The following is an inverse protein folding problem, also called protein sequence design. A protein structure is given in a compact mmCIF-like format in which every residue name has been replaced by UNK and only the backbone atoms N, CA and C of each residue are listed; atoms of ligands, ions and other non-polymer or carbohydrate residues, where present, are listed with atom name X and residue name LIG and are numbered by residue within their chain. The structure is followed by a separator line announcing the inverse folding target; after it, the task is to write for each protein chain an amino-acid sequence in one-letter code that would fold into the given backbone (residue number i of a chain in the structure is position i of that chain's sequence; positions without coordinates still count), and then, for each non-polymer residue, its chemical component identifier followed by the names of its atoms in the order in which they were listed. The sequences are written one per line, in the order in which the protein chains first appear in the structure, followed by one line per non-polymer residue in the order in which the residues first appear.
data_IF_733791126546
#
_entry.id   IF_733791126546
#
_cell.length_a   1.000
_cell.length_b   1.000
_cell.length_c   1.000
_cell.angle_alpha   90.00
_cell.angle_beta   90.00
_cell.angle_gamma   90.00
#
_symmetry.space_group_name_H-M   'P 1'
#
loop_
_entity.id
_entity.type
_entity.pdbx_description
1 polymer ?
#
# COMPACT_ATOMS: atom_id res chain seq x y z
N UNK A 1 -16.38 -8.54 -2.10
CA UNK A 1 -17.56 -7.71 -1.61
C UNK A 1 -17.12 -6.19 -2.43
N UNK A 2 -17.36 -5.79 -3.52
CA UNK A 2 -16.87 -4.58 -3.75
C UNK A 2 -17.51 -3.45 -3.87
N UNK A 3 -17.36 -2.45 -3.17
CA UNK A 3 -17.69 -0.95 -3.10
C UNK A 3 -17.44 0.26 -4.16
N UNK A 4 -18.47 1.24 -4.62
CA UNK A 4 -18.29 2.35 -5.49
C UNK A 4 -17.39 3.07 -5.63
N UNK A 5 -16.83 3.29 -4.20
CA UNK A 5 -15.69 4.12 -4.23
C UNK A 5 -14.27 3.25 -3.88
N UNK A 6 -12.82 3.53 -4.00
CA UNK A 6 -12.03 2.80 -3.20
C UNK A 6 -12.22 3.21 -1.23
N UNK A 7 -11.60 2.11 -0.77
CA UNK A 7 -11.38 1.78 0.91
C UNK A 7 -10.49 2.77 0.81
N UNK A 8 -10.19 3.66 1.78
CA UNK A 8 -9.26 4.39 2.33
C UNK A 8 -9.02 3.84 4.07
N UNK A 9 -9.52 3.78 4.44
CA UNK A 9 -9.40 2.43 5.99
C UNK A 9 -10.52 2.00 6.20
N UNK A 10 -9.82 0.82 6.74
CA UNK A 10 -10.11 -0.23 6.98
C UNK A 10 -10.28 -0.73 8.28
N UNK A 11 -10.72 -0.73 9.72
CA UNK A 11 -10.50 -0.88 11.00
C UNK A 11 -10.55 -2.26 11.30
N UNK A 12 -9.55 -3.22 11.25
CA UNK A 12 -9.66 -4.76 11.47
C UNK A 12 -9.78 -4.68 13.56
N UNK A 13 -9.51 -4.23 13.89
CA UNK A 13 -10.34 -4.00 15.47
C UNK A 13 -11.03 -3.73 16.22
N UNK A 14 -12.29 -3.73 14.91
CA UNK A 14 -13.59 -3.26 15.30
C UNK A 14 -14.30 -4.64 14.69
N UNK A 15 -14.61 -5.62 14.99
CA UNK A 15 -15.20 -7.10 14.62
C UNK A 15 -16.51 -6.67 13.93
N UNK A 16 -16.49 -7.04 12.31
CA UNK A 16 -17.71 -7.15 11.90
C UNK A 16 -18.94 -8.51 11.82
N UNK A 17 -19.62 -8.35 12.12
CA UNK A 17 -20.60 -9.13 12.57
C UNK A 17 -21.20 -9.77 11.28
N UNK A 18 -21.66 -11.10 11.14
CA UNK A 18 -22.50 -11.46 9.91
C UNK A 18 -23.85 -12.45 10.98
N UNK A 19 -24.45 -12.15 9.97
CA UNK A 19 -25.69 -12.47 10.64
C UNK A 19 -26.58 -13.61 9.15
N UNK A 20 -26.35 -14.41 9.61
CA UNK A 20 -27.03 -15.64 8.87
C UNK A 20 -28.66 -15.44 8.66
N UNK A 21 -29.15 -15.89 7.77
CA UNK A 21 -30.50 -16.69 7.66
C UNK A 21 -31.17 -17.29 8.45
N UNK A 22 -30.76 -18.59 9.28
CA UNK A 22 -30.69 -18.42 10.70
C UNK A 22 -31.14 -18.08 11.65
N UNK A 23 -30.54 -16.73 11.58
CA UNK A 23 -30.05 -15.76 12.54
C UNK A 23 -28.97 -16.34 13.45
N UNK A 24 -27.84 -17.23 13.39
CA UNK A 24 -27.01 -17.37 14.06
C UNK A 24 -26.09 -16.30 13.64
N UNK A 25 -25.51 -15.65 14.21
CA UNK A 25 -24.26 -14.54 14.43
C UNK A 25 -22.72 -15.37 14.43
N UNK A 26 -21.94 -14.71 13.66
CA UNK A 26 -20.39 -14.87 13.81
C UNK A 26 -19.70 -13.84 12.99
N UNK A 27 -18.44 -13.96 13.36
CA UNK A 27 -17.38 -12.72 12.94
C UNK A 27 -16.94 -13.41 11.42
N UNK A 28 -16.67 -12.91 11.18
CA UNK A 28 -15.73 -12.91 9.08
C UNK A 28 -14.23 -12.75 9.11
N UNK A 29 -13.08 -13.72 8.69
CA UNK A 29 -12.06 -12.72 8.75
C UNK A 29 -12.22 -12.12 7.64
N UNK A 30 -11.48 -10.85 7.74
CA UNK A 30 -12.19 -10.22 6.72
C UNK A 30 -10.85 -9.19 6.36
N UNK A 31 -10.06 -9.01 4.44
CA UNK A 31 -9.15 -8.47 4.87
C UNK A 31 -9.40 -7.51 3.09
N UNK A 32 -8.87 -6.41 2.99
CA UNK A 32 -8.54 -5.97 1.53
C UNK A 32 -8.34 -6.42 0.72
N UNK A 33 -8.53 -6.14 -0.66
CA UNK A 33 -8.09 -6.89 -1.65
C UNK A 33 -6.78 -6.18 -2.27
N UNK A 34 -5.65 -6.98 -2.58
CA UNK A 34 -4.47 -6.05 -2.83
C UNK A 34 -3.93 -5.66 -4.14
N UNK A 35 -5.26 -5.72 -5.05
CA UNK A 35 -5.34 -5.01 -6.55
C UNK A 35 -6.62 -4.78 -7.17
N UNK A 36 -6.84 -4.39 -5.55
CA UNK A 36 -8.18 -3.66 -6.09
C UNK A 36 -9.08 -3.00 -4.98
N UNK A 37 -8.50 -1.64 -4.69
CA UNK A 37 -8.31 -0.58 -3.19
C UNK A 37 -10.17 -0.58 -3.00
N UNK A 38 -11.14 -0.66 -3.95
CA UNK A 38 -12.82 -1.19 -3.86
C UNK A 38 -13.15 -1.81 -2.91
N UNK A 39 -12.04 -3.12 -2.70
CA UNK A 39 -12.83 -4.45 -2.37
C UNK A 39 -12.30 -4.70 -1.27
N UNK A 40 -13.27 -5.56 -0.67
CA UNK A 40 -13.23 -6.64 1.04
C UNK A 40 -13.65 -8.12 0.46
N UNK A 41 -12.25 -8.41 0.92
CA UNK A 41 -12.56 -10.16 0.87
C UNK A 41 -12.94 -10.40 2.82
N UNK A 42 -13.84 -11.83 2.34
CA UNK A 42 -14.38 -12.32 3.25
C UNK A 42 -14.56 -13.47 3.82
N UNK A 43 -14.37 -13.99 4.09
CA UNK A 43 -13.71 -15.84 4.72
C UNK A 43 -15.30 -16.04 5.84
N UNK A 44 -15.78 -16.77 5.50
CA UNK A 44 -17.43 -17.39 6.28
C UNK A 44 -16.89 -18.80 6.59
N UNK A 45 -17.34 -19.04 8.02
CA UNK A 45 -17.37 -20.86 8.64
C UNK A 45 -18.86 -21.25 8.27
N UNK A 46 -19.76 -21.03 7.81
CA UNK A 46 -20.60 -21.55 7.10
C UNK A 46 -21.20 -21.06 6.31
N UNK A 47 -22.11 -22.45 5.56
CA UNK A 47 -22.68 -21.63 4.26
C UNK A 47 -24.05 -21.53 4.04
N UNK A 48 -24.71 -20.17 4.03
CA UNK A 48 -25.85 -19.88 3.72
C UNK A 48 -25.93 -19.20 2.01
N UNK A 49 -27.33 -19.14 1.72
CA UNK A 49 -27.84 -18.72 0.53
C UNK A 49 -27.57 -17.14 1.07
N UNK A 50 -28.02 -16.54 1.59
CA UNK A 50 -27.62 -15.50 2.07
C UNK A 50 -27.14 -14.85 3.10
N UNK A 51 -26.73 -13.49 3.83
CA UNK A 51 -25.44 -13.17 4.57
C UNK A 51 -26.45 -11.83 4.71
N UNK A 52 -26.32 -11.10 5.80
CA UNK A 52 -25.95 -9.99 6.45
C UNK A 52 -24.80 -9.50 7.08
N UNK A 53 -24.31 -8.65 7.12
CA UNK A 53 -23.01 -8.25 7.48
C UNK A 53 -23.39 -6.59 8.15
N UNK A 54 -23.01 -6.61 9.14
CA UNK A 54 -23.63 -5.68 10.37
C UNK A 54 -22.02 -5.13 10.39
N UNK A 55 -22.26 -3.67 10.11
CA UNK A 55 -21.12 -2.90 10.78
C UNK A 55 -20.89 -1.98 11.59
N UNK A 56 -20.35 -1.24 12.27
CA UNK A 56 -20.15 0.10 12.50
C UNK A 56 -19.77 1.11 12.14
N UNK A 57 -20.73 2.31 12.05
CA UNK A 57 -20.80 3.42 11.09
C UNK A 57 -19.11 3.82 11.20
N UNK A 58 -18.20 4.08 9.84
CA UNK A 58 -16.71 4.56 10.40
C UNK A 58 -15.56 3.29 9.86
N UNK A 59 -16.31 1.57 10.53
CA UNK A 59 -15.00 1.07 10.15
C UNK A 59 -14.37 0.92 8.78
N UNK A 60 -15.47 1.23 7.68
CA UNK A 60 -15.62 0.87 6.75
C UNK A 60 -14.86 2.20 5.64
N UNK A 61 -13.88 2.92 5.40
CA UNK A 61 -14.56 4.29 5.39
C UNK A 61 -13.87 4.30 3.42
N UNK A 62 -14.22 5.52 2.78
CA UNK A 62 -13.98 5.44 1.17
C UNK A 62 -13.38 7.04 1.31
N UNK A 63 -13.36 7.10 0.12
CA UNK A 63 -12.19 8.94 0.05
C UNK A 63 -13.14 10.15 0.25
N UNK A 64 -13.81 10.14 0.08
CA UNK A 64 -15.44 11.18 0.35
C UNK A 64 -15.75 10.86 1.28
N UNK A 65 -16.85 9.62 2.03
CA UNK A 65 -17.76 9.64 2.93
C UNK A 65 -17.06 8.35 3.70
N UNK A 66 -17.81 8.05 4.71
CA UNK A 66 -18.12 7.06 5.70
C UNK A 66 -18.79 6.12 5.21
N UNK A 67 -18.90 5.06 4.85
CA UNK A 67 -19.85 3.80 4.42
C UNK A 67 -20.98 3.32 5.55
N UNK A 68 -22.12 4.17 5.31
CA UNK A 68 -22.37 4.47 7.01
C UNK A 68 -24.25 3.83 6.81
N UNK A 69 -24.43 2.74 6.08
CA UNK A 69 -25.32 2.13 6.35
C UNK A 69 -25.48 1.18 6.85
N UNK A 70 -24.29 0.59 7.66
CA UNK A 70 -24.38 -0.27 8.67
C UNK A 70 -24.86 -1.82 8.22
N UNK A 71 -25.26 -1.91 6.91
CA UNK A 71 -25.91 -3.08 6.98
C UNK A 71 -25.19 -3.05 5.40
N UNK A 72 -24.48 -4.71 5.10
CA UNK A 72 -24.15 -5.27 3.76
C UNK A 72 -25.05 -6.64 3.34
N UNK A 73 -25.76 -6.61 2.20
CA UNK A 73 -26.48 -7.85 2.04
C UNK A 73 -25.50 -8.77 1.11
N UNK A 74 -25.19 -9.61 0.84
CA UNK A 74 -24.25 -10.46 0.41
C UNK A 74 -25.31 -12.10 0.20
N UNK A 75 -25.60 -11.81 -1.29
CA UNK A 75 -26.02 -13.01 -2.01
C UNK A 75 -24.68 -14.07 -2.59
N UNK A 76 -24.98 -15.08 -2.22
CA UNK A 76 -23.84 -16.32 -1.79
C UNK A 76 -24.34 -17.36 -3.72
N UNK A 77 -23.73 -17.12 -4.46
CA UNK A 77 -23.78 -18.18 -5.81
C UNK A 77 -23.22 -19.76 -5.18
N UNK A 78 -23.86 -20.57 -5.33
CA UNK A 78 -24.59 -21.74 -4.94
C UNK A 78 -23.34 -22.50 -5.89
N UNK A 79 -22.84 -21.82 -6.58
CA UNK A 79 -22.43 -22.74 -8.21
C UNK A 79 -21.16 -23.29 -8.12
N UNK A 80 -20.97 -24.70 -7.46
CA UNK A 80 -19.30 -24.94 -7.20
C UNK A 80 -18.58 -24.58 -8.15
N UNK A 81 -17.15 -23.88 -7.85
CA UNK A 81 -16.43 -23.20 -8.23
C UNK A 81 -15.47 -24.12 -8.69
N UNK A 82 -14.93 -24.45 -10.00
CA UNK A 82 -13.96 -25.13 -10.56
C UNK A 82 -13.34 -24.63 -11.68
N UNK A 83 -12.63 -23.09 -11.62
CA UNK A 83 -11.69 -22.42 -11.51
C UNK A 83 -10.50 -22.79 -11.08
N UNK A 84 -9.61 -22.66 -11.48
CA UNK A 84 -7.98 -23.44 -10.99
C UNK A 84 -7.45 -22.37 -10.48
N UNK A 85 -6.74 -21.76 -9.36
CA UNK A 85 -5.70 -21.19 -8.81
C UNK A 85 -4.77 -20.70 -10.05
N UNK A 86 -4.49 -19.09 -9.89
CA UNK A 86 -3.78 -18.70 -11.15
C UNK A 86 -2.72 -17.83 -9.82
N UNK A 87 -1.63 -17.48 -10.69
CA UNK A 87 -0.68 -16.34 -10.00
C UNK A 87 -1.36 -14.84 -10.86
N UNK A 88 -2.08 -13.81 -9.98
CA UNK A 88 -1.92 -12.87 -10.64
C UNK A 88 -0.66 -11.85 -10.56
N UNK A 89 -0.32 -12.21 -9.24
CA UNK A 89 1.18 -11.21 -9.25
C UNK A 89 2.61 -11.85 -8.23
N UNK A 90 3.49 -11.62 -9.15
CA UNK A 90 3.77 -11.12 -10.09
C UNK A 90 3.51 -11.50 -11.61
N UNK A 91 3.66 -10.95 -12.45
CA UNK A 91 3.55 -11.63 -13.83
C UNK A 91 4.59 -11.33 -15.13
N UNK A 92 4.84 -11.72 -16.33
CA UNK A 92 5.80 -11.56 -17.19
C UNK A 92 6.51 -10.06 -17.42
N UNK A 93 5.43 -9.08 -16.90
CA UNK A 93 6.04 -7.93 -16.95
C UNK A 93 6.15 -7.31 -15.75
N UNK A 94 5.89 -8.06 -14.59
CA UNK A 94 6.21 -7.22 -13.21
C UNK A 94 7.57 -7.01 -13.50
N UNK A 95 8.30 -5.58 -13.14
CA UNK A 95 9.60 -5.09 -12.48
C UNK A 95 9.52 -4.87 -10.87
N UNK A 96 10.21 -5.62 -9.90
CA UNK A 96 10.13 -5.04 -8.54
C UNK A 96 11.09 -4.10 -8.29
N UNK A 97 10.60 -2.91 -8.09
CA UNK A 97 11.41 -1.78 -7.71
C UNK A 97 12.61 -2.17 -5.95
N UNK A 98 13.47 -2.02 -6.44
CA UNK A 98 15.20 -2.04 -5.41
C UNK A 98 15.80 -1.36 -4.95
N UNK A 99 16.32 -1.38 -3.44
CA UNK A 99 16.83 0.11 -2.90
C UNK A 99 18.12 -0.90 -2.70
N UNK A 100 19.35 0.20 -2.48
CA UNK A 100 20.79 -1.06 -1.97
C UNK A 100 20.54 -0.84 -0.76
N UNK A 101 21.23 -1.97 -0.01
CA UNK A 101 21.56 -1.95 1.59
C UNK A 101 20.07 -2.68 2.15
N UNK A 102 18.88 -2.78 1.05
CA UNK A 102 17.89 -3.11 1.63
C UNK A 102 16.73 -4.40 0.87
N UNK A 103 16.61 -4.87 1.96
CA UNK A 103 15.35 -6.20 1.64
C UNK A 103 13.94 -6.06 1.24
N UNK A 104 13.84 -5.55 0.40
CA UNK A 104 12.26 -5.49 -0.12
C UNK A 104 11.53 -6.72 -0.05
N UNK A 105 10.46 -7.35 0.20
CA UNK A 105 9.52 -8.42 0.12
C UNK A 105 8.92 -8.16 -1.17
N UNK A 106 9.13 -9.52 -2.31
CA UNK A 106 8.18 -9.78 -3.22
C UNK A 106 6.93 -10.11 -3.14
N UNK A 107 5.97 -9.54 -3.50
CA UNK A 107 4.57 -10.17 -3.07
C UNK A 107 3.79 -10.71 -4.56
N UNK A 108 3.55 -12.42 -3.84
CA UNK A 108 3.25 -13.22 -4.27
C UNK A 108 1.41 -12.80 -4.55
N UNK A 109 0.33 -13.10 -5.60
CA UNK A 109 -0.77 -12.79 -5.03
C UNK A 109 -1.20 -13.95 -6.34
N UNK A 110 -2.01 -14.47 -5.33
CA UNK A 110 -3.15 -15.90 -6.09
C UNK A 110 -4.74 -15.13 -6.01
N UNK A 111 -4.96 -15.54 -7.43
CA UNK A 111 -6.34 -15.62 -7.99
C UNK A 111 -7.53 -15.97 -6.60
N UNK A 112 -7.39 -16.89 -6.06
CA UNK A 112 -8.34 -17.06 -5.13
C UNK A 112 -7.04 -17.54 -3.55
N UNK A 113 -8.26 -17.93 -2.71
CA UNK A 113 -7.69 -18.22 -1.20
C UNK A 113 -7.44 -19.57 -1.36
N UNK A 114 -5.94 -19.40 -1.11
CA UNK A 114 -5.19 -20.68 -0.44
C UNK A 114 -4.63 -20.67 0.70
N UNK A 115 -4.30 -22.07 1.11
CA UNK A 115 -3.89 -21.95 2.73
C UNK A 115 -2.25 -22.73 1.92
N UNK A 116 -1.51 -23.18 3.03
CA UNK A 116 -0.17 -23.70 2.81
C UNK A 116 -0.13 -24.94 4.38
N UNK A 117 0.07 -26.10 3.59
CA UNK A 117 0.46 -27.47 3.55
C UNK A 117 1.46 -26.99 4.69
N UNK A 118 1.21 -27.68 6.21
CA UNK A 118 2.17 -27.68 7.07
C UNK A 118 3.53 -28.60 6.87
N UNK A 119 4.73 -27.70 7.06
CA UNK A 119 6.62 -28.44 6.50
C UNK A 119 6.45 -28.47 5.19
N UNK A 120 6.03 -27.39 4.90
CA UNK A 120 5.64 -27.43 3.01
C UNK A 120 6.40 -26.32 2.91
N UNK A 121 7.72 -25.88 1.67
CA UNK A 121 7.64 -24.30 1.16
C UNK A 121 7.40 -24.61 -0.25
N UNK A 122 6.46 -23.58 -0.85
CA UNK A 122 5.70 -23.88 -1.93
C UNK A 122 6.77 -22.71 -2.95
N UNK A 123 7.74 -22.33 -2.49
CA UNK A 123 8.29 -21.36 -3.02
C UNK A 123 10.13 -21.84 -3.35
N UNK A 124 10.55 -21.70 -4.72
CA UNK A 124 11.90 -21.86 -4.43
C UNK A 124 12.48 -20.34 -5.60
N UNK A 125 13.11 -19.51 -5.42
CA UNK A 125 13.47 -18.31 -6.22
C UNK A 125 15.14 -18.63 -6.45
N UNK A 126 15.19 -18.33 -8.29
CA UNK A 126 16.26 -18.92 -8.77
C UNK A 126 16.49 -17.07 -9.44
N UNK A 127 18.12 -17.18 -9.32
CA UNK A 127 19.14 -16.02 -10.20
C UNK A 127 20.00 -17.02 -11.14
N UNK A 128 19.62 -17.09 -12.29
CA UNK A 128 19.74 -18.16 -13.61
C UNK A 128 19.53 -19.47 -12.93
N UNK A 129 20.35 -19.98 -12.72
CA UNK A 129 20.23 -21.55 -11.96
C UNK A 129 20.55 -22.00 -10.59
N UNK A 130 20.91 -20.50 -9.63
CA UNK A 130 21.34 -20.63 -8.50
C UNK A 130 20.27 -20.26 -7.65
N UNK A 131 19.84 -21.25 -6.35
CA UNK A 131 18.63 -21.27 -5.27
C UNK A 131 19.07 -20.01 -5.01
N UNK A 132 18.61 -19.18 -4.32
CA UNK A 132 18.51 -18.43 -3.46
C UNK A 132 17.35 -18.36 -2.41
N UNK A 133 18.42 -18.68 -0.96
CA UNK A 133 17.46 -18.85 0.36
C UNK A 133 16.60 -17.68 0.54
N UNK A 134 15.27 -17.69 0.89
CA UNK A 134 14.22 -17.03 1.41
C UNK A 134 13.65 -17.57 2.36
N UNK A 135 12.85 -16.45 3.51
CA UNK A 135 11.98 -16.38 4.00
C UNK A 135 11.07 -16.45 3.45
N UNK A 136 9.34 -16.83 3.78
CA UNK A 136 8.10 -16.45 3.30
C UNK A 136 7.00 -15.94 4.57
N UNK A 137 6.32 -15.23 4.28
CA UNK A 137 5.06 -14.72 5.43
C UNK A 137 3.67 -14.62 4.43
N UNK A 138 3.10 -15.53 5.09
CA UNK A 138 1.93 -15.32 4.59
C UNK A 138 1.00 -13.76 5.14
N UNK A 139 1.17 -12.87 4.41
CA UNK A 139 0.22 -11.76 4.59
C UNK A 139 -1.54 -11.53 4.77
N UNK A 140 -2.05 -12.51 3.84
CA UNK A 140 -3.17 -13.03 3.59
C UNK A 140 -3.25 -14.43 2.97
N UNK A 141 -4.70 -15.22 3.28
CA UNK A 141 -5.04 -15.83 2.35
C UNK A 141 -5.09 -16.22 0.99
N UNK A 142 -4.34 -15.03 0.39
CA UNK A 142 -4.18 -14.43 -1.21
C UNK A 142 -2.65 -14.02 -1.45
N UNK A 143 -2.27 -13.54 -0.23
CA UNK A 143 -0.97 -12.98 -0.47
C UNK A 143 -0.10 -13.68 0.40
N UNK A 144 1.02 -14.17 -0.42
CA UNK A 144 2.27 -14.13 0.27
C UNK A 144 3.73 -13.39 -0.29
N UNK A 145 4.38 -12.65 0.71
CA UNK A 145 5.40 -12.08 0.97
C UNK A 145 6.80 -12.92 1.02
N UNK A 146 7.15 -12.97 0.21
CA UNK A 146 8.47 -13.52 -0.63
C UNK A 146 9.68 -13.16 0.31
N UNK A 147 10.50 -12.86 0.89
CA UNK A 147 11.74 -12.07 1.15
C UNK A 147 13.18 -12.97 1.09
N UNK A 148 13.79 -12.62 0.07
CA UNK A 148 15.54 -13.31 -0.04
C UNK A 148 16.60 -13.04 1.05
N UNK A 149 17.32 -13.92 1.29
CA UNK A 149 18.55 -13.75 2.97
C UNK A 149 19.70 -12.63 2.24
N UNK A 150 19.62 -12.57 1.12
CA UNK A 150 20.40 -11.31 0.32
C UNK A 150 19.86 -10.20 -0.03
N UNK A 151 20.23 -9.35 -0.49
CA UNK A 151 19.46 -8.06 -0.98
C UNK A 151 19.54 -8.55 -2.59
N UNK A 152 18.25 -8.01 -2.90
CA UNK A 152 17.91 -8.02 -4.38
C UNK A 152 19.03 -7.16 -4.98
N UNK A 153 20.03 -8.03 -6.06
CA UNK A 153 20.20 -6.81 -7.38
C UNK A 153 20.02 -6.40 -8.42
N UNK A 154 20.14 -4.77 -8.75
CA UNK A 154 19.88 -4.09 -9.21
C UNK A 154 19.59 -4.99 -11.14
N UNK A 155 18.85 -4.50 -12.01
CA UNK A 155 18.80 -5.32 -13.14
C UNK A 155 18.90 -6.69 -13.25
N UNK A 156 18.56 -7.49 -12.24
CA UNK A 156 19.08 -8.56 -12.31
C UNK A 156 17.21 -9.59 -12.76
N UNK A 157 17.57 -10.43 -13.56
CA UNK A 157 16.33 -11.38 -13.80
C UNK A 157 16.16 -12.39 -12.67
N UNK A 158 15.43 -12.46 -11.83
CA UNK A 158 15.17 -13.77 -11.23
C UNK A 158 13.74 -14.66 -11.57
N UNK A 159 13.85 -15.71 -11.37
CA UNK A 159 12.37 -17.00 -11.24
C UNK A 159 12.29 -17.41 -10.25
N UNK A 160 10.70 -17.09 -10.59
CA UNK A 160 10.06 -17.79 -8.78
C UNK A 160 9.21 -18.92 -9.42
N UNK A 161 9.99 -19.80 -9.21
CA UNK A 161 9.11 -21.22 -9.41
C UNK A 161 7.94 -21.58 -7.84
N UNK A 162 6.99 -21.58 -7.90
CA UNK A 162 5.37 -22.13 -7.25
C UNK A 162 5.26 -23.51 -7.65
N UNK A 163 5.22 -24.49 -6.41
CA UNK A 163 4.48 -25.73 -6.50
C UNK A 163 3.41 -26.21 -5.88
N UNK A 164 2.54 -26.75 -6.83
CA UNK A 164 1.47 -27.02 -6.11
C UNK A 164 1.13 -27.54 -5.38
N UNK A 165 1.84 -28.93 -4.92
CA UNK A 165 1.63 -29.68 -3.76
C UNK A 165 1.75 -29.03 -2.52
N UNK A 166 2.40 -27.48 -2.09
CA UNK A 166 2.93 -27.42 -1.07
C UNK A 166 1.43 -26.32 -1.09
N UNK A 167 0.62 -25.91 -1.74
CA UNK A 167 -1.04 -25.19 -1.94
C UNK A 167 -1.70 -25.82 -1.91
N UNK A 168 -2.68 -25.83 -0.88
CA UNK A 168 -4.22 -25.70 -0.27
C UNK A 168 -4.85 -24.75 -1.19
N UNK A 169 -6.02 -25.42 -2.20
CA UNK A 169 -6.81 -24.49 -2.47
C UNK A 169 -7.89 -24.51 -1.53
N UNK A 170 -8.69 -23.71 -1.14
CA UNK A 170 -9.69 -23.74 0.08
C UNK A 170 -11.13 -23.29 -1.20
N UNK A 171 -10.67 -22.93 -2.01
CA UNK A 171 -11.95 -23.13 -3.40
C UNK A 171 -11.79 -23.26 -4.55
N UNK A 172 -12.48 -23.69 -5.47
CA UNK A 172 -12.20 -24.03 -7.03
C UNK A 172 -11.26 -25.60 -7.22
N UNK A 173 -10.08 -25.28 -7.66
CA UNK A 173 -9.03 -26.21 -7.70
C UNK A 173 -7.96 -25.68 -7.51
N UNK A 174 -6.40 -26.38 -7.28
CA UNK A 174 -5.35 -26.11 -6.95
C UNK A 174 -4.94 -25.82 -8.82
N UNK A 175 -3.27 -25.30 -8.81
CA UNK A 175 -2.51 -24.45 -9.73
C UNK A 175 -2.78 -25.63 -10.74
N UNK A 176 -2.75 -25.42 -11.94
CA UNK A 176 -3.50 -26.30 -13.35
C UNK A 176 -1.84 -27.10 -13.60
N UNK A 177 -1.06 -26.61 -13.13
CA UNK A 177 0.31 -27.07 -13.21
C UNK A 177 0.99 -27.51 -12.22
N UNK A 178 1.99 -28.28 -12.25
CA UNK A 178 2.58 -29.21 -11.16
C UNK A 178 3.43 -28.02 -10.39
N UNK A 179 4.09 -27.39 -11.34
CA UNK A 179 5.35 -26.10 -10.70
C UNK A 179 4.50 -24.61 -12.01
N UNK A 180 4.40 -23.95 -11.45
CA UNK A 180 4.46 -22.39 -11.91
C UNK A 180 5.78 -21.69 -11.83
N UNK A 181 6.38 -20.97 -13.06
CA UNK A 181 7.24 -20.64 -13.50
C UNK A 181 6.99 -19.06 -13.72
N UNK A 182 7.24 -18.19 -12.70
CA UNK A 182 6.94 -16.77 -13.29
C UNK A 182 8.85 -16.04 -13.17
N UNK A 183 8.52 -15.45 -14.47
CA UNK A 183 10.24 -14.75 -14.66
C UNK A 183 9.67 -13.53 -14.30
N UNK A 184 10.95 -12.70 -13.88
CA UNK A 184 10.58 -10.74 -13.13
C UNK A 184 11.89 -10.80 -13.47
N UNK A 185 12.24 -9.07 -13.31
CA UNK A 185 13.31 -8.39 -13.33
C UNK A 185 13.36 -7.25 -12.53
N UNK A 186 14.36 -7.24 -11.79
CA UNK A 186 14.47 -5.56 -10.69
C UNK A 186 15.09 -4.74 -11.39
N UNK A 187 14.51 -3.42 -10.75
CA UNK A 187 14.36 -2.38 -11.30
C UNK A 187 16.29 -2.26 -11.24
N UNK A 188 16.95 -0.44 -11.58
CA UNK A 188 17.59 -0.27 -11.01
C UNK A 188 17.87 0.02 -9.53
N UNK A 189 18.61 0.29 -8.97
CA UNK A 189 18.59 1.01 -7.29
C UNK A 189 18.06 2.14 -7.34
N UNK A 190 17.25 2.62 -6.67
CA UNK A 190 16.69 4.02 -6.80
C UNK A 190 17.49 4.38 -5.78
N UNK A 191 18.35 5.89 -6.42
CA UNK A 191 18.87 6.50 -5.75
C UNK A 191 18.37 7.46 -4.60
N UNK A 192 18.44 7.90 -3.67
CA UNK A 192 18.37 8.82 -2.81
C UNK A 192 19.03 10.16 -2.66
N UNK A 193 18.76 11.60 -2.47
CA UNK A 193 18.98 12.75 -1.84
C UNK A 193 18.97 12.82 -0.86
N UNK A 194 18.96 14.30 -0.15
CA UNK A 194 18.84 14.69 1.29
C UNK A 194 18.57 16.57 0.43
N UNK A 195 16.99 17.05 0.89
CA UNK A 195 17.02 17.78 0.83
C UNK A 195 17.08 18.88 2.26
N UNK A 196 17.91 19.91 2.44
CA UNK A 196 17.59 20.76 3.36
C UNK A 196 17.10 22.54 3.16
N UNK A 197 16.28 22.70 3.80
CA UNK A 197 15.22 24.03 3.91
C UNK A 197 15.84 24.88 4.68
N UNK A 198 16.12 26.25 4.71
CA UNK A 198 16.13 27.22 5.87
C UNK A 198 15.63 28.30 5.26
N UNK A 199 14.59 28.98 5.97
CA UNK A 199 13.79 30.01 6.29
C UNK A 199 14.35 31.25 6.70
N UNK A 200 14.41 32.16 5.98
CA UNK A 200 14.99 33.68 6.56
C UNK A 200 14.59 34.11 7.77
N UNK A 201 13.68 33.70 7.91
CA UNK A 201 12.30 34.70 8.48
C UNK A 201 11.91 33.25 10.40
N UNK A 202 11.58 34.30 11.11
CA UNK A 202 11.05 33.49 11.83
C UNK A 202 10.13 32.59 11.63
N UNK A 203 9.96 31.07 12.25
CA UNK A 203 8.58 30.43 11.22
C UNK A 203 8.29 29.89 12.16
N UNK A 204 7.01 29.88 12.49
CA UNK A 204 5.94 28.82 13.66
C UNK A 204 6.32 27.15 13.33
N UNK A 205 6.32 26.57 14.65
CA UNK A 205 7.19 25.61 14.70
C UNK A 205 5.63 24.29 14.41
N UNK A 206 4.56 25.15 13.60
CA UNK A 206 3.63 24.34 12.97
C UNK A 206 3.58 24.61 11.31
N UNK A 207 4.89 24.64 10.85
CA UNK A 207 4.88 24.79 9.49
C UNK A 207 5.27 24.03 9.31
N UNK A 208 5.11 23.14 8.03
CA UNK A 208 4.80 21.47 7.66
C UNK A 208 5.78 22.29 5.91
N UNK A 209 6.81 21.26 5.31
CA UNK A 209 7.59 21.68 3.91
C UNK A 209 7.07 20.48 2.92
N UNK A 210 6.38 20.18 2.09
CA UNK A 210 6.15 19.28 1.43
C UNK A 210 6.32 19.04 0.11
N UNK A 211 7.20 17.97 -0.42
CA UNK A 211 7.92 18.39 -1.72
C UNK A 211 7.11 17.10 -2.49
N UNK A 212 6.76 16.90 -4.05
CA UNK A 212 5.61 16.28 -4.27
C UNK A 212 6.21 16.19 -5.90
N UNK A 213 6.12 14.82 -6.35
CA UNK A 213 6.98 14.10 -7.46
C UNK A 213 6.59 14.54 -8.82
N UNK A 214 7.12 15.75 -10.13
CA UNK A 214 6.23 15.94 -11.15
C UNK A 214 6.08 14.73 -12.03
N UNK A 215 5.61 13.88 -11.41
CA UNK A 215 5.22 12.20 -12.61
C UNK A 215 3.65 12.25 -12.95
N UNK A 216 3.52 11.18 -13.41
CA UNK A 216 1.78 10.86 -13.71
C UNK A 216 1.03 10.47 -12.25
N UNK A 217 2.01 9.98 -11.26
CA UNK A 217 1.16 9.73 -10.29
C UNK A 217 2.35 9.72 -8.75
N UNK A 218 1.94 11.21 -8.44
CA UNK A 218 3.09 11.61 -7.73
C UNK A 218 3.02 11.22 -6.37
N UNK A 219 4.24 11.22 -5.99
CA UNK A 219 4.30 11.03 -4.18
C UNK A 219 5.15 12.08 -3.60
N UNK A 220 4.42 12.01 -2.59
CA UNK A 220 4.68 13.37 -1.41
C UNK A 220 5.18 13.08 -0.55
N UNK A 221 6.55 13.75 -0.14
CA UNK A 221 7.12 13.86 1.23
C UNK A 221 7.47 15.01 2.00
N UNK A 222 6.79 14.95 3.58
CA UNK A 222 6.39 16.08 4.08
C UNK A 222 7.25 15.68 5.46
N UNK A 223 7.79 17.14 6.33
CA UNK A 223 9.18 17.27 6.88
C UNK A 223 8.10 18.79 7.71
N UNK A 224 8.37 18.65 8.80
CA UNK A 224 8.05 19.71 10.15
C UNK A 224 9.25 20.40 10.11
N UNK A 225 9.21 21.58 10.39
CA UNK A 225 10.49 22.65 10.49
C UNK A 225 10.70 22.50 11.85
N UNK A 226 12.25 22.54 11.98
CA UNK A 226 12.41 22.20 13.53
C UNK A 226 12.82 23.57 14.57
N UNK A 227 13.06 23.37 15.38
CA UNK A 227 13.37 25.00 16.10
C UNK A 227 14.65 26.38 15.71
N UNK A 228 15.47 25.59 14.78
CA UNK A 228 16.22 26.39 13.99
C UNK A 228 15.90 26.94 12.44
N UNK A 229 14.70 27.03 12.52
CA UNK A 229 13.69 27.31 11.11
C UNK A 229 14.52 26.70 10.06
N UNK A 230 14.62 25.21 9.97
CA UNK A 230 15.41 24.09 9.44
C UNK A 230 14.27 22.75 8.87
N UNK A 231 14.31 22.84 7.90
CA UNK A 231 13.35 21.42 7.21
C UNK A 231 14.82 20.61 6.67
N UNK A 232 14.70 19.51 7.32
CA UNK A 232 15.58 18.22 6.58
C UNK A 232 14.93 17.05 5.85
N UNK A 233 14.51 16.45 4.69
CA UNK A 233 14.07 16.08 4.11
C UNK A 233 15.65 14.84 3.69
N UNK A 234 15.25 13.41 4.51
CA UNK A 234 16.31 12.89 4.05
C UNK A 234 15.37 11.30 3.05
N UNK A 235 16.54 10.61 2.34
CA UNK A 235 15.98 9.47 1.29
C UNK A 235 15.10 9.63 0.88
N UNK A 236 15.22 10.66 0.02
CA UNK A 236 14.00 11.32 -0.86
C UNK A 236 14.57 10.95 -2.56
N UNK A 237 13.68 10.31 -3.08
CA UNK A 237 14.13 9.66 -4.67
C UNK A 237 14.81 10.81 -5.43
N UNK A 238 15.61 10.38 -6.33
CA UNK A 238 15.92 10.90 -7.33
C UNK A 238 14.69 11.43 -8.32
N UNK A 239 14.77 13.20 -8.58
CA UNK A 239 13.55 13.33 -9.40
C UNK A 239 13.31 14.96 -9.15
N UNK A 240 12.58 14.89 -10.07
CA UNK A 240 12.04 16.81 -10.00
C UNK A 240 10.69 16.64 -9.18
N UNK A 241 10.85 17.53 -8.20
CA UNK A 241 9.54 18.20 -7.60
C UNK A 241 8.78 19.16 -7.51
N UNK A 242 8.08 19.35 -6.86
CA UNK A 242 7.15 20.97 -6.58
C UNK A 242 7.72 20.98 -5.22
N UNK A 243 7.72 21.91 -4.87
CA UNK A 243 7.56 22.44 -3.38
C UNK A 243 6.79 23.40 -3.00
N UNK A 244 5.96 23.01 -1.67
CA UNK A 244 4.97 23.79 -1.19
C UNK A 244 5.39 23.89 0.54
N UNK A 245 4.90 24.91 1.28
CA UNK A 245 4.82 24.86 2.94
C UNK A 245 3.37 25.53 2.98
N UNK A 246 2.89 24.87 3.86
CA UNK A 246 1.13 25.28 4.76
C UNK A 246 1.95 25.08 6.07
N UNK A 247 1.07 25.88 6.88
CA UNK A 247 0.87 25.96 8.42
C UNK A 247 -0.19 25.20 8.84
N UNK A 248 0.18 23.84 9.45
CA UNK A 248 -0.88 22.76 9.68
C UNK A 248 -1.36 23.01 11.34
N UNK A 249 -3.03 24.09 10.82
CA UNK A 249 -3.49 24.41 12.02
C UNK A 249 -3.79 23.28 12.92
N UNK A 250 -4.53 22.82 12.37
CA UNK A 250 -5.46 21.88 12.78
C UNK A 250 -4.65 20.62 12.97
N UNK A 251 -2.86 20.38 13.06
CA UNK A 251 -2.04 18.77 13.21
C UNK A 251 -2.79 17.46 12.54
N UNK A 252 -3.15 18.34 11.41
CA UNK A 252 -3.98 16.53 10.59
C UNK A 252 -2.32 16.14 9.76
N UNK A 253 -1.32 16.75 10.07
CA UNK A 253 -0.32 17.02 9.04
C UNK A 253 -0.29 16.89 7.41
N UNK A 254 -1.22 17.45 7.12
CA UNK A 254 -1.85 17.42 5.61
C UNK A 254 -2.65 19.24 5.34
N UNK A 255 -2.18 19.63 4.11
CA UNK A 255 -3.14 20.74 4.26
C UNK A 255 -4.55 20.53 4.27
N UNK A 256 -4.92 21.71 5.07
CA UNK A 256 -6.48 21.91 5.01
C UNK A 256 -6.82 22.87 4.21
N UNK A 257 -7.74 22.26 3.06
CA UNK A 257 -8.77 23.50 2.08
C UNK A 257 -9.61 24.21 2.67
N UNK A 258 -10.07 24.23 3.91
CA UNK A 258 -11.12 24.63 4.40
C UNK A 258 -12.31 23.80 4.27
N UNK A 259 -13.51 24.72 4.68
CA UNK A 259 -14.56 24.10 4.87
C UNK A 259 -16.10 25.39 4.36
N UNK A 260 -17.09 25.00 3.81
CA UNK A 260 -17.88 25.71 3.79
C UNK A 260 -18.88 26.23 4.78
N UNK A 261 -19.62 24.88 5.13
CA UNK A 261 -20.29 24.41 5.82
C UNK A 261 -19.83 23.36 7.15
N UNK A 262 -19.53 23.64 8.70
CA UNK A 262 -19.71 24.90 8.90
C UNK A 262 -18.41 25.87 8.48
N UNK A 263 -17.97 27.04 8.07
CA UNK A 263 -17.02 27.98 7.92
C UNK A 263 -16.26 27.54 8.42
N UNK A 264 -14.91 26.99 7.42
CA UNK A 264 -13.51 27.07 8.43
C UNK A 264 -12.97 27.57 7.06
N UNK A 265 -11.87 28.59 7.37
CA UNK A 265 -10.92 28.99 6.39
C UNK A 265 -9.75 27.98 5.84
N UNK A 266 -9.37 27.77 4.51
CA UNK A 266 -8.28 27.18 4.29
C UNK A 266 -7.52 27.51 5.21
N UNK A 267 -6.10 26.69 5.36
CA UNK A 267 -4.31 26.86 6.01
C UNK A 267 -4.10 28.17 5.63
N UNK A 268 -3.40 28.59 5.53
CA UNK A 268 -1.79 29.23 5.10
C UNK A 268 -0.83 28.36 4.05
N UNK A 269 -0.92 28.85 2.89
CA UNK A 269 0.34 27.69 2.03
C UNK A 269 1.28 28.98 1.32
N UNK A 270 2.33 28.27 0.35
CA UNK A 270 2.95 28.89 -0.14
C UNK A 270 3.82 27.94 -1.33
N UNK A 271 3.75 28.48 -2.20
CA UNK A 271 4.31 27.51 -3.33
C UNK A 271 6.16 27.93 -4.28
N UNK A 272 6.66 27.27 -4.03
CA UNK A 272 8.29 27.66 -4.08
C UNK A 272 7.92 27.34 -5.35
N UNK A 273 8.62 28.52 -6.64
CA UNK A 273 8.54 29.17 -7.51
C UNK A 273 9.28 28.07 -9.11
N UNK A 274 10.51 27.28 -8.87
CA UNK A 274 11.41 26.73 -8.89
C UNK A 274 11.17 25.74 -8.75
N UNK A 275 11.71 24.38 -10.26
CA UNK A 275 11.74 22.66 -9.64
C UNK A 275 13.04 22.94 -8.68
N UNK A 276 12.39 21.34 -7.75
CA UNK A 276 13.48 21.21 -7.23
C UNK A 276 13.93 19.64 -7.61
N UNK A 277 15.07 20.25 -7.96
CA UNK A 277 16.01 18.46 -8.55
C UNK A 277 16.50 17.57 -7.52
N UNK A 278 16.20 16.69 -7.29
CA UNK A 278 17.28 15.85 -6.37
C UNK A 278 17.72 14.74 -6.95
N UNK A 279 19.16 14.74 -6.36
CA UNK A 279 19.91 13.85 -7.37
C UNK A 279 20.75 12.83 -6.16
N UNK A 280 20.95 11.26 -6.54
CA UNK A 280 21.63 10.87 -5.61
C UNK A 280 22.53 10.81 -5.33
N UNK A 281 22.71 10.81 -4.16
CA UNK A 281 24.37 10.67 -2.84
C UNK A 281 24.44 12.34 -3.17
N UNK A 282 23.48 13.58 -2.94
CA UNK A 282 23.89 14.57 -3.32
C UNK A 282 22.87 15.43 -1.91
N UNK A 283 23.42 16.11 -1.13
CA UNK A 283 22.59 17.20 -0.63
C UNK A 283 22.32 18.62 -1.11
N UNK A 284 20.87 18.59 -1.52
CA UNK A 284 20.58 19.74 -2.05
C UNK A 284 20.63 20.85 -1.10
N UNK A 285 20.97 22.02 -0.71
CA UNK A 285 20.99 23.00 0.34
C UNK A 285 19.51 24.40 -0.59
N UNK A 286 18.79 24.71 -0.04
CA UNK A 286 17.43 25.86 -0.60
C UNK A 286 17.75 26.73 0.91
N UNK A 287 18.55 27.76 0.52
CA UNK A 287 18.78 28.83 1.86
C UNK A 287 18.43 30.12 1.73
N UNK A 288 17.89 30.83 2.31
CA UNK A 288 17.31 31.66 3.08
C UNK A 288 16.12 31.75 2.17
N UNK A 289 14.81 31.05 1.78
CA UNK A 289 13.65 31.37 1.44
C UNK A 289 12.72 31.67 2.21
N UNK A 290 12.54 33.37 1.61
CA UNK A 290 11.67 34.08 2.02
C UNK A 290 9.98 33.65 2.18
N UNK A 291 9.11 33.22 3.09
CA UNK A 291 7.61 32.78 3.08
C UNK A 291 7.35 33.94 3.67
N UNK A 292 6.28 34.97 2.44
CA UNK A 292 5.99 36.00 2.79
C UNK A 292 4.56 35.45 3.80
N UNK A 293 4.30 35.52 5.33
CA UNK A 293 3.45 35.32 5.88
C UNK A 293 2.88 36.34 6.05
N UNK A 294 1.41 36.00 5.34
CA UNK A 294 0.12 37.36 5.52
C UNK A 294 -0.20 37.31 7.09
N UNK A 295 0.13 38.19 7.86
CA UNK A 295 -0.14 38.75 8.94
C UNK A 295 -1.30 38.41 9.78
#
# INVERSE_FOLDING_TARGET
VTFSDDITEFSDQIPLTIIQQDSSISEPIVFPDPLDESKLNFILDRFSEEYIIVHTPGVIQGEDTVIDSGLIRIKIDTTRDTTHVSIVSPDSKFILGVEADTTMPLQVVFSSLVGQKKDTQPFTLLEDSLVIPLDVKWESPIVASITPKENWKESTRYTLQIFQDPIDPMYGRGLKDSVVTVSFKTADYQGFGRLIISCADTVSESLVAEITEMEKEPRSFRTVVNSKGIFNMKQIPEGNYSLSFFLDSDGSNAYSHGNIDPYQPSEWFYVYPDTVKIRTNWDLELDQIKLEQVQ
#
